data_IF_176786060323
#
_entry.id   IF_176786060323
#
_cell.length_a   1.000
_cell.length_b   1.000
_cell.length_c   1.000
_cell.angle_alpha   90.00
_cell.angle_beta   90.00
_cell.angle_gamma   90.00
#
_symmetry.space_group_name_H-M   'P 1'
#
loop_
_entity.id
_entity.type
_entity.pdbx_description
1 polymer ?
#
# COMPACT_ATOMS: atom_id res chain seq x y z
N UNK A 1 29.26 5.12 -0.78
CA UNK A 1 28.34 5.75 -1.72
C UNK A 1 27.23 6.22 -1.56
N UNK A 2 26.00 5.90 -1.61
CA UNK A 2 24.67 6.41 -1.38
C UNK A 2 24.46 7.57 -0.27
N UNK A 3 25.11 6.94 0.89
CA UNK A 3 25.41 8.02 2.30
C UNK A 3 26.09 9.04 2.45
N UNK A 4 27.12 9.38 1.28
CA UNK A 4 27.95 10.32 1.33
C UNK A 4 26.62 11.23 0.16
N UNK A 5 26.04 10.61 -1.04
CA UNK A 5 24.90 11.38 -1.83
C UNK A 5 23.80 12.38 -1.02
N UNK A 6 23.41 11.52 0.32
CA UNK A 6 22.50 11.93 0.71
C UNK A 6 23.07 12.90 1.40
N UNK A 7 24.38 12.85 2.43
CA UNK A 7 24.79 13.94 3.06
C UNK A 7 25.13 15.36 2.22
N UNK A 8 25.57 15.11 0.93
CA UNK A 8 25.69 16.24 -0.06
C UNK A 8 24.25 17.13 -0.11
N UNK A 9 23.22 16.38 -0.57
CA UNK A 9 22.07 16.57 -1.10
C UNK A 9 21.16 17.69 0.45
N UNK A 10 21.42 16.51 1.08
CA UNK A 10 21.11 17.47 2.48
C UNK A 10 21.54 18.87 3.09
N UNK A 11 22.78 19.09 3.03
CA UNK A 11 23.53 20.13 3.15
C UNK A 11 23.53 20.92 2.01
N UNK A 12 23.39 20.62 0.62
CA UNK A 12 22.79 21.41 -0.32
C UNK A 12 21.73 22.45 -0.24
N UNK A 13 20.46 21.69 0.54
CA UNK A 13 19.05 21.88 0.82
C UNK A 13 18.81 22.68 1.57
N UNK A 14 19.93 22.88 3.21
CA UNK A 14 19.60 22.82 4.27
C UNK A 14 18.62 21.88 4.78
N UNK A 15 18.16 21.23 4.46
CA UNK A 15 17.52 19.84 5.14
C UNK A 15 17.69 19.51 6.89
N UNK A 16 16.12 19.68 7.23
CA UNK A 16 16.38 19.57 8.93
C UNK A 16 15.09 18.41 8.90
N UNK A 17 15.67 17.08 9.86
CA UNK A 17 14.47 16.09 10.37
C UNK A 17 14.58 15.20 9.53
N UNK A 18 13.71 13.90 9.59
CA UNK A 18 13.56 12.86 8.76
C UNK A 18 13.22 12.73 7.57
N UNK A 19 13.90 12.56 6.50
CA UNK A 19 13.15 12.07 5.32
C UNK A 19 13.69 10.50 4.59
N UNK A 20 13.45 10.30 3.12
CA UNK A 20 13.74 9.08 2.99
C UNK A 20 14.35 9.82 1.24
N UNK A 21 15.87 9.45 1.30
CA UNK A 21 16.33 9.77 -0.04
C UNK A 21 16.12 8.05 -1.26
N UNK A 22 15.19 8.31 -2.39
CA UNK A 22 15.46 7.43 -2.93
C UNK A 22 16.49 7.05 -4.53
N UNK A 23 17.02 6.10 -4.64
CA UNK A 23 17.94 5.83 -5.80
C UNK A 23 17.66 4.64 -6.83
N UNK A 24 17.62 4.52 -7.78
CA UNK A 24 17.81 3.78 -8.87
C UNK A 24 19.06 3.66 -9.21
N UNK A 25 19.21 2.15 -8.97
CA UNK A 25 20.90 1.48 -9.38
C UNK A 25 20.63 0.70 -10.33
N UNK A 26 21.70 1.00 -11.42
CA UNK A 26 21.98 1.21 -12.72
C UNK A 26 23.44 0.71 -12.99
N UNK A 27 23.78 -0.61 -13.13
CA UNK A 27 25.07 -0.96 -13.59
C UNK A 27 26.55 -0.66 -12.05
N UNK A 28 26.09 -0.52 -10.80
CA UNK A 28 26.42 0.07 -9.95
C UNK A 28 26.23 1.51 -9.75
N UNK A 29 26.34 2.27 -10.75
CA UNK A 29 25.72 3.61 -10.51
C UNK A 29 24.20 3.91 -9.77
N UNK A 30 24.14 4.81 -8.79
CA UNK A 30 23.08 5.31 -8.27
C UNK A 30 22.58 7.07 -8.95
N UNK A 31 21.26 6.59 -9.24
CA UNK A 31 20.91 8.00 -9.87
C UNK A 31 19.52 8.50 -8.98
N UNK A 32 19.44 9.55 -8.38
CA UNK A 32 18.81 9.91 -7.63
C UNK A 32 16.84 10.14 -8.48
N UNK A 33 16.06 9.36 -7.66
CA UNK A 33 14.76 9.23 -7.48
C UNK A 33 14.04 10.70 -7.11
N UNK A 34 14.07 10.65 -6.10
CA UNK A 34 13.63 11.68 -5.24
C UNK A 34 13.60 11.45 -3.87
N UNK A 35 13.54 12.83 -3.06
CA UNK A 35 13.82 12.76 -1.59
C UNK A 35 12.44 13.17 -1.26
N UNK A 36 11.88 12.51 -0.19
CA UNK A 36 10.40 12.19 0.62
C UNK A 36 10.42 12.80 1.81
N UNK A 37 10.45 13.63 2.52
CA UNK A 37 10.36 14.96 3.46
C UNK A 37 9.64 14.28 4.52
N UNK A 38 9.32 13.21 4.48
CA UNK A 38 8.45 12.76 5.46
C UNK A 38 8.54 11.06 5.68
N UNK A 39 8.06 10.75 7.44
CA UNK A 39 8.28 9.00 7.32
C UNK A 39 7.56 8.43 6.00
N UNK A 40 8.30 7.36 5.51
CA UNK A 40 7.75 6.65 4.63
C UNK A 40 7.63 5.11 4.98
N UNK A 41 6.90 3.91 4.34
CA UNK A 41 6.80 2.94 4.64
C UNK A 41 7.95 1.80 4.97
N UNK A 42 9.16 2.09 4.58
CA UNK A 42 10.09 1.37 5.38
C UNK A 42 10.47 1.35 6.95
N UNK A 43 9.76 2.87 7.33
CA UNK A 43 10.56 3.25 8.64
C UNK A 43 10.52 1.48 9.65
N UNK A 44 8.90 0.81 9.79
CA UNK A 44 9.02 0.14 10.56
C UNK A 44 10.27 -1.40 11.05
N UNK A 45 11.11 -1.61 9.28
CA UNK A 45 11.96 -2.31 9.14
C UNK A 45 13.37 -1.23 10.02
N UNK A 46 13.47 0.16 9.81
CA UNK A 46 14.54 0.61 10.22
C UNK A 46 14.37 0.82 11.89
N UNK A 47 13.12 0.94 12.42
CA UNK A 47 12.66 0.72 13.79
C UNK A 47 13.18 -0.82 14.66
N UNK A 48 12.70 -1.58 13.59
CA UNK A 48 13.12 -3.33 14.09
C UNK A 48 14.81 -3.41 14.39
N UNK A 49 15.39 -2.77 13.23
CA UNK A 49 16.78 -2.71 13.09
C UNK A 49 17.45 -1.55 14.24
N UNK A 50 17.12 -1.07 15.08
CA UNK A 50 17.26 -0.64 16.23
C UNK A 50 17.25 0.83 16.39
N UNK A 51 16.44 1.53 14.84
CA UNK A 51 16.53 3.46 14.48
C UNK A 51 15.16 3.76 15.04
N UNK A 52 14.76 4.55 15.89
CA UNK A 52 13.10 5.05 16.09
C UNK A 52 13.35 6.26 15.36
N UNK A 53 13.17 6.09 13.76
CA UNK A 53 12.65 7.70 13.40
C UNK A 53 11.70 8.01 13.77
N UNK A 54 10.87 7.85 13.93
CA UNK A 54 9.63 8.33 14.62
C UNK A 54 9.76 9.52 15.99
N UNK A 55 10.60 8.61 16.75
CA UNK A 55 11.47 9.61 18.35
C UNK A 55 12.17 10.53 17.42
N UNK A 56 12.85 10.73 16.28
CA UNK A 56 14.25 11.24 16.12
C UNK A 56 13.48 12.54 15.41
N UNK A 57 12.10 12.16 14.33
CA UNK A 57 11.21 13.44 13.99
C UNK A 57 11.06 14.16 15.11
N UNK A 58 10.29 13.57 16.53
CA UNK A 58 9.94 14.76 17.70
C UNK A 58 10.94 15.64 18.37
N UNK A 59 12.53 14.80 18.29
CA UNK A 59 13.67 15.42 18.91
C UNK A 59 14.05 16.36 17.91
N UNK A 60 13.83 16.27 16.39
CA UNK A 60 14.15 17.19 15.38
C UNK A 60 13.23 18.69 15.68
N UNK A 61 12.23 18.81 15.79
CA UNK A 61 10.78 19.21 15.59
C UNK A 61 10.87 20.26 17.27
N UNK A 62 11.30 19.28 17.91
CA UNK A 62 11.48 19.94 20.13
C UNK A 62 13.10 20.81 19.53
N UNK A 63 13.74 21.17 18.73
CA UNK A 63 15.28 21.76 18.46
C UNK A 63 16.19 21.12 19.32
N UNK A 64 15.71 19.83 19.77
CA UNK A 64 16.85 18.64 20.47
C UNK A 64 17.63 18.27 19.86
N UNK A 65 17.45 18.47 18.48
CA UNK A 65 18.41 17.75 17.56
C UNK A 65 19.26 19.46 16.77
N UNK A 66 19.32 20.34 17.18
CA UNK A 66 19.80 21.48 16.49
C UNK A 66 21.23 21.17 15.82
N UNK A 67 21.77 22.05 15.35
CA UNK A 67 22.83 22.15 14.26
C UNK A 67 24.33 21.17 14.59
N UNK A 68 24.41 21.13 16.28
CA UNK A 68 25.18 20.88 16.16
C UNK A 68 25.51 19.53 17.12
N UNK A 69 24.03 18.97 17.64
CA UNK A 69 23.30 17.86 18.25
C UNK A 69 23.81 16.76 17.24
N UNK A 70 24.36 15.54 18.50
CA UNK A 70 25.03 14.55 17.23
C UNK A 70 23.57 13.63 17.19
N UNK A 71 23.37 13.94 15.69
CA UNK A 71 22.36 12.28 15.06
C UNK A 71 22.81 11.51 15.52
N UNK A 72 21.43 11.10 16.07
CA UNK A 72 21.24 9.24 17.17
C UNK A 72 22.42 8.22 15.98
N UNK A 73 23.70 8.20 16.59
CA UNK A 73 24.62 7.41 15.90
C UNK A 73 24.00 5.96 15.49
N UNK A 74 23.78 5.25 14.15
CA UNK A 74 22.87 4.41 14.03
C UNK A 74 23.32 3.03 14.91
N UNK A 75 23.18 2.12 15.30
CA UNK A 75 23.66 0.93 15.96
C UNK A 75 24.86 0.79 15.38
N UNK A 76 25.88 0.39 16.61
CA UNK A 76 27.13 0.11 15.86
C UNK A 76 26.99 -1.38 14.90
N UNK A 77 25.90 -2.32 14.96
CA UNK A 77 25.03 -2.49 14.02
C UNK A 77 23.84 -2.72 13.70
N UNK A 78 23.95 -1.78 12.74
CA UNK A 78 22.70 -1.69 11.90
C UNK A 78 22.32 -2.84 11.04
N UNK A 79 21.12 -3.43 11.64
CA UNK A 79 21.29 -5.13 10.41
C UNK A 79 20.74 -4.75 9.09
N UNK A 80 21.28 -4.50 8.41
CA UNK A 80 21.26 -4.12 6.87
C UNK A 80 21.01 -5.82 6.37
N UNK A 81 20.38 -5.75 5.05
CA UNK A 81 19.76 -6.73 4.80
C UNK A 81 18.93 -7.70 5.22
N UNK A 82 17.93 -7.05 5.90
CA UNK A 82 16.93 -7.42 6.31
C UNK A 82 15.76 -7.43 5.25
N UNK A 83 14.76 -8.38 5.15
CA UNK A 83 13.77 -8.36 4.44
C UNK A 83 12.01 -8.53 5.39
N UNK A 84 11.29 -6.79 5.05
CA UNK A 84 10.42 -6.95 5.67
C UNK A 84 8.91 -7.50 4.10
N UNK A 85 7.72 -8.08 4.80
CA UNK A 85 7.49 -8.30 3.80
C UNK A 85 5.71 -7.79 4.50
N UNK A 86 4.99 -7.54 3.27
CA UNK A 86 3.53 -6.65 3.63
C UNK A 86 2.41 -7.90 3.33
N UNK A 87 2.10 -8.99 4.00
CA UNK A 87 0.99 -9.89 3.81
C UNK A 87 -0.35 -8.78 3.62
N UNK A 88 -0.65 -7.85 3.97
CA UNK A 88 -2.07 -7.04 3.75
C UNK A 88 -1.98 -6.49 2.47
N UNK A 89 -0.69 -6.10 2.18
CA UNK A 89 -0.81 -5.61 0.76
C UNK A 89 -1.20 -6.21 -0.40
N UNK A 90 -0.59 -7.96 -0.48
CA UNK A 90 -0.86 -8.97 -1.39
C UNK A 90 -1.88 -9.25 -1.12
N UNK A 91 -2.73 -9.23 -0.13
CA UNK A 91 -4.11 -9.50 0.81
C UNK A 91 -5.05 -8.55 -0.27
N UNK A 92 -4.80 -7.45 -0.03
CA UNK A 92 -5.41 -6.04 -0.65
C UNK A 92 -5.67 -6.67 -2.07
N UNK A 93 -4.25 -6.68 -3.22
CA UNK A 93 -3.93 -6.85 -4.09
C UNK A 93 -4.91 -7.80 -4.79
N UNK A 94 -5.23 -9.03 -3.69
CA UNK A 94 -5.37 -10.44 -4.74
C UNK A 94 -7.35 -10.16 -4.86
N UNK A 95 -7.65 -8.89 -4.13
CA UNK A 95 -9.38 -8.70 -4.38
C UNK A 95 -9.43 -7.42 -5.51
N UNK A 96 -8.23 -7.35 -6.07
CA UNK A 96 -8.22 -7.27 -7.27
C UNK A 96 -8.81 -7.98 -8.72
N UNK A 97 -9.50 -8.14 -9.37
CA UNK A 97 -9.68 -9.10 -10.30
C UNK A 97 -9.21 -9.10 -11.63
N UNK A 98 -8.06 -8.04 -11.59
CA UNK A 98 -7.78 -7.18 -13.10
C UNK A 98 -6.38 -8.78 -13.53
N UNK A 99 -6.45 -9.25 -12.85
CA UNK A 99 -4.97 -10.58 -12.45
C UNK A 99 -5.58 -11.92 -12.84
N UNK A 100 -5.38 -12.74 -13.52
CA UNK A 100 -5.83 -14.00 -14.06
C UNK A 100 -4.84 -14.63 -13.68
N UNK A 101 -4.29 -14.71 -12.59
CA UNK A 101 -2.87 -15.97 -11.94
C UNK A 101 -2.77 -15.85 -10.63
N UNK A 102 -4.14 -16.43 -10.18
CA UNK A 102 -4.43 -16.39 -8.88
C UNK A 102 -3.35 -17.06 -7.99
N UNK A 103 -2.92 -18.81 -8.41
CA UNK A 103 -2.62 -19.66 -7.97
C UNK A 103 -0.89 -18.99 -7.92
N UNK A 104 -0.32 -18.26 -8.81
CA UNK A 104 0.80 -18.16 -8.61
C UNK A 104 0.84 -16.60 -7.48
N UNK A 105 0.44 -16.31 -7.70
CA UNK A 105 0.47 -15.05 -6.52
C UNK A 105 0.42 -15.53 -4.90
N UNK A 106 -0.26 -16.54 -4.81
CA UNK A 106 -0.36 -17.13 -3.52
C UNK A 106 0.80 -18.07 -3.54
N UNK A 107 1.18 -18.53 -3.98
CA UNK A 107 3.14 -19.24 -4.08
C UNK A 107 3.90 -18.27 -3.68
N UNK A 108 3.74 -17.35 -4.39
CA UNK A 108 4.72 -16.03 -4.42
C UNK A 108 4.46 -15.09 -2.96
N UNK A 109 3.23 -15.08 -2.62
CA UNK A 109 2.95 -14.25 -1.23
C UNK A 109 3.53 -15.73 -0.05
N UNK A 110 3.46 -16.71 -0.04
CA UNK A 110 3.86 -17.89 0.71
C UNK A 110 5.32 -18.00 1.16
N UNK A 111 6.32 -17.94 -0.46
CA UNK A 111 7.69 -17.91 -0.50
C UNK A 111 7.97 -16.60 0.52
N UNK A 112 7.39 -15.33 0.06
CA UNK A 112 8.11 -13.81 0.15
C UNK A 112 7.64 -14.03 1.98
N UNK A 113 6.44 -14.79 2.09
CA UNK A 113 6.34 -14.48 3.80
C UNK A 113 7.63 -15.45 4.34
N UNK A 114 7.83 -16.99 4.25
CA UNK A 114 8.77 -17.67 5.14
C UNK A 114 10.13 -17.10 4.87
N UNK A 115 10.26 -16.21 3.81
CA UNK A 115 11.70 -15.30 3.57
C UNK A 115 11.54 -13.64 4.03
N UNK A 116 10.98 -13.38 5.00
CA UNK A 116 11.16 -12.45 5.44
C UNK A 116 11.60 -12.44 6.63
N UNK A 117 12.22 -11.32 7.15
CA UNK A 117 12.57 -11.94 9.00
C UNK A 117 11.57 -10.90 9.49
N UNK A 118 10.93 -9.98 9.00
CA UNK A 118 10.13 -9.64 9.51
C UNK A 118 9.01 -8.72 8.75
N UNK A 119 7.26 -9.00 9.25
CA UNK A 119 6.25 -8.88 8.68
C UNK A 119 5.90 -7.59 9.35
N UNK A 120 5.43 -6.49 8.34
CA UNK A 120 5.52 -5.25 8.30
C UNK A 120 4.43 -4.77 9.38
N UNK A 121 3.17 -5.06 8.90
CA UNK A 121 1.98 -4.69 9.87
C UNK A 121 1.73 -5.82 10.80
N UNK A 122 2.90 -6.62 11.45
CA UNK A 122 2.16 -7.59 12.74
C UNK A 122 3.27 -7.62 13.59
N UNK A 123 2.68 -7.15 14.94
CA UNK A 123 3.46 -7.19 16.30
C UNK A 123 2.46 -8.35 17.29
N UNK A 124 3.80 -9.21 17.96
CA UNK A 124 3.03 -9.72 18.89
C UNK A 124 2.85 -9.42 20.03
N UNK A 125 3.44 -7.59 20.30
CA UNK A 125 3.60 -6.62 21.38
C UNK A 125 2.48 -5.91 21.33
N UNK A 126 1.28 -5.64 19.84
CA UNK A 126 0.14 -5.10 19.55
C UNK A 126 -0.27 -5.39 18.75
N UNK A 127 -1.06 -6.27 18.77
CA UNK A 127 -1.86 -7.16 17.42
C UNK A 127 -2.99 -6.34 17.07
N UNK A 128 -3.85 -5.46 18.03
CA UNK A 128 -4.68 -5.22 17.67
C UNK A 128 -5.03 -4.16 16.10
N UNK A 129 -3.91 -3.22 15.95
CA UNK A 129 -3.75 -2.53 14.93
C UNK A 129 -4.10 -3.32 13.44
N UNK A 130 -3.13 -4.16 13.85
CA UNK A 130 -3.21 -5.62 12.39
C UNK A 130 -4.33 -6.05 12.20
N UNK A 131 -5.16 -6.22 13.67
CA UNK A 131 -6.32 -6.92 12.95
C UNK A 131 -7.29 -6.46 12.60
N UNK A 132 -7.25 -4.83 13.09
CA UNK A 132 -8.57 -3.86 12.35
C UNK A 132 -8.13 -3.89 11.12
N UNK A 133 -7.12 -3.63 11.01
CA UNK A 133 -6.65 -3.58 8.98
C UNK A 133 -7.13 -4.95 8.44
N UNK A 134 -7.36 -6.01 8.73
CA UNK A 134 -7.73 -7.30 8.39
C UNK A 134 -8.65 -7.15 8.15
N UNK A 135 -9.55 -7.13 9.50
CA UNK A 135 -11.39 -6.44 9.25
C UNK A 135 -11.89 -5.85 8.59
N UNK A 136 -11.32 -4.79 8.31
CA UNK A 136 -11.41 -3.46 7.82
C UNK A 136 -11.34 -4.10 6.26
N UNK A 137 -10.40 -5.04 5.84
CA UNK A 137 -10.40 -5.39 4.90
C UNK A 137 -11.39 -6.11 4.23
N UNK A 138 -11.48 -6.94 4.99
CA UNK A 138 -13.22 -8.06 5.21
C UNK A 138 -13.87 -7.61 4.71
N UNK A 139 -14.25 -6.55 5.70
CA UNK A 139 -15.41 -5.95 5.34
C UNK A 139 -15.58 -5.28 4.40
N UNK A 140 -14.75 -4.21 3.52
CA UNK A 140 -14.60 -4.07 2.01
C UNK A 140 -15.17 -4.86 1.17
N UNK A 141 -14.51 -5.86 1.40
CA UNK A 141 -14.58 -6.88 0.50
C UNK A 141 -16.06 -7.74 0.54
N UNK A 142 -16.54 -7.71 1.75
CA UNK A 142 -17.79 -8.14 1.89
C UNK A 142 -19.04 -7.20 1.12
N UNK A 143 -18.45 -5.77 1.19
CA UNK A 143 -19.48 -5.00 1.38
C UNK A 143 -19.64 -4.77 -0.45
N UNK A 144 -18.55 -5.32 -1.49
CA UNK A 144 -18.60 -5.02 -2.51
C UNK A 144 -19.38 -6.04 -3.51
N UNK A 145 -19.11 -7.54 -2.66
CA UNK A 145 -19.49 -8.69 -3.23
C UNK A 145 -21.03 -8.35 -3.00
N UNK A 146 -21.57 -8.00 -2.09
CA UNK A 146 -23.29 -7.65 -1.38
C UNK A 146 -23.72 -6.53 -2.35
N UNK A 147 -23.23 -5.81 -2.60
CA UNK A 147 -23.22 -5.10 -3.75
C UNK A 147 -23.58 -5.75 -5.26
N UNK A 148 -22.95 -6.40 -5.48
CA UNK A 148 -22.27 -7.37 -6.67
C UNK A 148 -23.72 -8.28 -6.81
N UNK A 149 -24.00 -8.76 -5.70
CA UNK A 149 -24.97 -9.88 -5.50
C UNK A 149 -26.50 -9.39 -5.81
N UNK A 150 -26.67 -7.71 -5.16
CA UNK A 150 -28.19 -7.21 -5.25
C UNK A 150 -28.35 -6.61 -6.82
N UNK A 151 -27.00 -5.89 -7.28
CA UNK A 151 -27.59 -6.15 -8.81
C UNK A 151 -27.93 -7.20 -9.86
N UNK A 152 -27.11 -8.35 -9.29
CA UNK A 152 -27.45 -9.44 -10.55
C UNK A 152 -29.08 -9.69 -10.10
N UNK A 153 -29.35 -9.63 -8.42
CA UNK A 153 -30.96 -9.63 -8.28
C UNK A 153 -31.66 -8.67 -8.56
N UNK A 154 -31.76 -7.52 -8.50
CA UNK A 154 -32.13 -6.54 -9.72
C UNK A 154 -32.49 -6.82 -11.14
N UNK A 155 -30.94 -7.11 -11.62
CA UNK A 155 -31.17 -7.60 -13.37
C UNK A 155 -31.97 -9.01 -13.34
N UNK A 156 -32.11 -9.78 -12.94
CA UNK A 156 -32.71 -10.67 -13.30
C UNK A 156 -34.50 -10.95 -12.67
N UNK A 157 -34.91 -9.94 -12.38
CA UNK A 157 -36.06 -9.48 -11.93
C UNK A 157 -36.97 -8.50 -12.78
N UNK A 158 -36.06 -8.08 -14.15
CA UNK A 158 -36.94 -7.09 -15.15
C UNK A 158 -37.68 -8.36 -16.06
N UNK A 159 -39.00 -7.73 -15.93
CA UNK A 159 -40.29 -8.80 -16.39
C UNK A 159 -39.28 -8.72 -17.96
N UNK A 160 -39.83 -10.60 -18.51
CA UNK A 160 -40.17 -10.24 -19.76
C UNK A 160 -41.02 -9.62 -20.50
N UNK A 161 -40.85 -8.98 -21.27
CA UNK A 161 -42.14 -7.85 -21.38
C UNK A 161 -42.86 -8.81 -22.39
N UNK A 162 -44.08 -9.00 -22.21
CA UNK A 162 -45.14 -9.66 -22.83
C UNK A 162 -45.34 -8.94 -24.08
N UNK A 163 -45.09 -9.42 -25.06
CA UNK A 163 -45.32 -8.68 -26.32
C UNK A 163 -46.48 -9.81 -26.67
N UNK A 164 -47.92 -8.89 -26.19
CA UNK A 164 -48.88 -9.27 -26.62
C UNK A 164 -49.81 -8.29 -28.02
N UNK A 165 -49.17 -9.31 -28.96
CA UNK A 165 -49.81 -9.18 -30.02
C UNK A 165 -51.28 -8.32 -30.64
N UNK A 166 -50.97 -7.64 -30.79
CA UNK A 166 -52.64 -7.00 -31.37
C UNK A 166 -52.60 -7.00 -32.45
N UNK A 167 -53.00 -7.65 -33.30
CA UNK A 167 -53.51 -7.67 -34.57
C UNK A 167 -54.92 -6.94 -34.85
N UNK A 168 -54.87 -6.20 -36.25
CA UNK A 168 -55.26 -5.77 -37.17
C UNK A 168 -57.39 -5.26 -36.69
N UNK A 169 -57.45 -4.38 -36.83
CA UNK A 169 -58.46 -4.15 -38.12
C UNK A 169 -58.88 -2.42 -37.38
N UNK A 170 -58.81 -2.05 -38.79
CA UNK A 170 -60.18 -0.55 -39.49
C UNK A 170 -59.38 -0.25 -40.25
N UNK A 171 -59.47 -0.60 -41.91
CA UNK A 171 -59.71 0.27 -42.91
C UNK A 171 -61.09 1.47 -42.63
N UNK A 172 -60.21 2.56 -43.88
CA UNK A 172 -61.03 3.07 -44.66
C UNK A 172 -61.70 4.26 -43.66
N UNK A 173 -61.37 6.05 -43.74
CA UNK A 173 -61.66 7.02 -44.48
C UNK A 173 -60.77 8.08 -44.70
N UNK A 174 -61.15 8.32 -45.87
CA UNK A 174 -61.59 9.69 -46.30
C UNK A 174 -59.57 10.41 -46.74
N UNK A 175 -59.20 10.23 -48.20
CA UNK A 175 -59.39 11.31 -48.90
C UNK A 175 -59.81 12.53 -48.34
N UNK A 176 -58.85 13.44 -48.50
CA UNK A 176 -58.68 14.32 -49.41
C UNK A 176 -57.28 15.40 -49.15
#
# INVERSE_FOLDING_TARGET
ELRRHCEALARATGYSGVGLVQFLVENRRPFFLELNPRLGMPWELAYRCGLDFAMLAVQCADGLQDAGSTVPRPPQHYAAGKRCYWVLGDLAALTDQRTGKIASRITRMIVSFCRADYQLTWSWRDPLPTLFLYASLARSNLSKLLRKVARYGKTASAPVGSGVAQGSTEAAKRQS
#
